data_IF_859771971391
#
_entry.id   IF_859771971391
#
_cell.length_a   1.000
_cell.length_b   1.000
_cell.length_c   1.000
_cell.angle_alpha   90.00
_cell.angle_beta   90.00
_cell.angle_gamma   90.00
#
_symmetry.space_group_name_H-M   'P 1'
#
loop_
_entity.id
_entity.type
_entity.pdbx_description
1 polymer ?
#
# COMPACT_ATOMS: atom_id res chain seq x y z
N UNK A 1 1.71 2.47 7.63
CA UNK A 1 2.36 2.34 6.67
C UNK A 1 3.74 1.59 6.39
N UNK A 2 3.94 -0.02 5.82
CA UNK A 2 4.46 -0.75 6.10
C UNK A 2 5.78 -0.83 5.17
N UNK A 3 7.33 -0.80 5.86
CA UNK A 3 8.30 -0.80 5.45
C UNK A 3 8.97 -1.92 5.12
N UNK A 4 9.41 -2.26 3.97
CA UNK A 4 9.46 -3.94 3.74
C UNK A 4 10.89 -3.93 2.87
N UNK A 5 11.87 -4.15 3.84
CA UNK A 5 13.23 -4.73 2.73
C UNK A 5 13.21 -6.19 2.65
N UNK A 6 12.55 -6.94 3.52
CA UNK A 6 12.17 -8.38 3.64
C UNK A 6 10.87 -8.70 4.30
N UNK A 7 9.75 -9.57 4.56
CA UNK A 7 8.84 -9.74 4.43
C UNK A 7 7.57 -8.75 3.70
N UNK A 8 8.21 -9.37 2.30
CA UNK A 8 7.10 -8.50 1.41
C UNK A 8 5.83 -9.28 1.19
N UNK A 9 5.99 -10.92 0.87
CA UNK A 9 4.80 -11.52 1.25
C UNK A 9 3.97 -11.31 1.99
N UNK A 10 4.16 -11.06 3.54
CA UNK A 10 3.86 -10.77 4.58
C UNK A 10 2.73 -9.82 4.80
N UNK A 11 3.07 -8.51 4.04
CA UNK A 11 3.21 -7.84 4.05
C UNK A 11 1.64 -7.35 2.75
N UNK A 12 2.10 -7.50 2.05
CA UNK A 12 1.08 -7.96 0.58
C UNK A 12 -0.32 -8.72 0.97
N UNK A 13 0.09 -9.79 2.04
CA UNK A 13 -1.02 -10.90 2.18
C UNK A 13 -1.55 -10.80 3.22
N UNK A 14 -0.96 -11.34 4.29
CA UNK A 14 -1.80 -11.20 5.93
C UNK A 14 -2.14 -10.00 6.61
N UNK A 15 -1.43 -9.13 6.01
CA UNK A 15 -0.98 -7.96 6.97
C UNK A 15 -2.20 -7.32 5.80
N UNK A 16 -1.89 -7.16 5.05
CA UNK A 16 -3.06 -6.44 3.70
C UNK A 16 -4.22 -6.72 3.85
N UNK A 17 -4.82 -8.49 4.34
CA UNK A 17 -6.12 -8.74 4.79
C UNK A 17 -6.39 -8.41 6.35
N UNK A 18 -5.70 -8.12 6.98
CA UNK A 18 -6.15 -7.70 8.34
C UNK A 18 -6.37 -6.14 7.98
N UNK A 19 -5.84 -5.43 7.79
CA UNK A 19 -5.87 -3.89 7.59
C UNK A 19 -7.18 -3.85 6.26
N UNK A 20 -7.41 -4.52 5.42
CA UNK A 20 -8.74 -4.15 5.10
C UNK A 20 -9.67 -4.66 5.61
N UNK A 21 -9.90 -5.93 6.31
CA UNK A 21 -11.40 -5.94 7.18
C UNK A 21 -11.04 -5.19 8.08
N UNK A 22 -10.50 -4.18 8.78
CA UNK A 22 -10.37 -3.32 9.73
C UNK A 22 -10.69 -2.12 8.62
N UNK A 23 -11.11 -2.23 7.82
CA UNK A 23 -11.57 -1.07 6.70
C UNK A 23 -10.54 0.28 6.54
N UNK A 24 -9.36 -0.34 6.32
CA UNK A 24 -8.47 1.03 6.55
C UNK A 24 -8.23 1.24 4.93
N UNK A 25 -8.48 2.33 4.30
CA UNK A 25 -8.61 2.60 3.04
C UNK A 25 -7.32 2.89 2.40
N UNK A 26 -6.35 3.42 3.03
CA UNK A 26 -5.12 3.45 2.49
C UNK A 26 -4.17 2.94 3.45
N UNK A 27 -3.72 1.83 2.01
CA UNK A 27 -2.38 1.07 3.39
C UNK A 27 -1.27 1.14 2.23
N UNK A 28 -0.20 1.64 2.64
CA UNK A 28 1.04 1.81 1.82
C UNK A 28 1.92 0.91 1.88
N UNK A 29 3.20 0.30 1.21
CA UNK A 29 4.19 -0.97 1.43
C UNK A 29 5.19 -0.41 0.52
N UNK A 30 5.88 0.44 1.83
CA UNK A 30 7.51 0.70 0.53
C UNK A 30 8.13 -0.37 0.61
N UNK A 31 8.30 -1.17 -0.49
CA UNK A 31 9.50 -1.65 -0.95
C UNK A 31 10.79 -1.37 -1.50
N UNK A 32 11.64 -1.06 -0.52
CA UNK A 32 12.99 -0.94 -0.14
C UNK A 32 14.08 -1.50 -1.30
N UNK A 33 13.56 -3.02 -1.50
CA UNK A 33 13.70 -3.91 -2.09
C UNK A 33 14.54 -3.38 -3.62
N UNK A 34 12.82 -3.04 -4.15
CA UNK A 34 12.36 -2.44 -5.48
C UNK A 34 12.34 -0.95 -5.76
N UNK A 35 12.71 -0.19 -4.52
CA UNK A 35 12.51 1.17 -4.31
C UNK A 35 11.29 1.73 -5.27
N UNK A 36 9.94 1.47 -4.45
CA UNK A 36 8.83 1.67 -4.95
C UNK A 36 7.92 1.55 -3.90
N UNK A 37 6.87 2.27 -3.83
CA UNK A 37 5.86 2.68 -2.96
C UNK A 37 4.81 2.05 -3.02
N UNK A 38 4.21 0.98 -3.06
CA UNK A 38 2.89 0.15 -3.42
C UNK A 38 1.75 0.84 -2.70
N UNK A 39 1.01 1.67 -3.56
CA UNK A 39 -0.37 2.12 -2.75
C UNK A 39 -1.37 0.92 -2.37
N UNK A 40 -2.07 0.72 -1.60
CA UNK A 40 -3.26 -0.11 -1.58
C UNK A 40 -4.77 0.39 -0.82
N UNK A 41 -5.73 0.46 -1.90
CA UNK A 41 -6.87 1.30 -1.50
C UNK A 41 -8.34 0.64 -1.90
N UNK A 42 -9.30 0.74 -1.56
CA UNK A 42 -10.40 0.06 -2.11
C UNK A 42 -10.63 -1.20 -0.69
N UNK A 43 -10.45 -1.43 0.29
CA UNK A 43 -10.99 -2.56 0.85
C UNK A 43 -11.99 -3.23 0.46
N UNK A 44 -11.59 -4.63 0.62
CA UNK A 44 -13.20 -5.32 -0.09
C UNK A 44 -13.39 -6.88 0.42
N UNK A 45 -14.34 -7.44 0.58
CA UNK A 45 -14.48 -8.57 0.35
C UNK A 45 -15.81 -8.98 -0.22
N UNK A 46 -15.21 -10.81 -1.40
CA UNK A 46 -13.92 -10.86 -1.80
C UNK A 46 -12.67 -10.15 -2.23
N UNK A 47 -11.40 -9.96 -1.63
CA UNK A 47 -10.68 -9.12 -2.21
C UNK A 47 -9.84 -9.77 -3.71
N UNK A 48 -8.83 -8.98 -4.22
CA UNK A 48 -8.49 -9.33 -5.64
C UNK A 48 -8.18 -11.34 -5.89
N UNK A 49 -7.56 -11.55 -4.84
CA UNK A 49 -7.66 -13.43 -4.80
C UNK A 49 -9.14 -13.74 -4.32
N UNK A 50 -10.13 -13.15 -4.00
CA UNK A 50 -11.29 -14.18 -4.38
C UNK A 50 -11.73 -14.99 -2.74
N UNK A 51 -10.82 -14.72 -2.01
CA UNK A 51 -10.84 -15.39 -0.62
C UNK A 51 -10.31 -14.12 0.36
N UNK A 52 -11.99 -14.20 1.27
CA UNK A 52 -11.59 -12.99 2.36
C UNK A 52 -11.68 -11.82 1.92
N UNK A 53 -10.65 -11.49 2.67
CA UNK A 53 -10.27 -9.17 2.39
C UNK A 53 -8.80 -9.25 1.65
N UNK A 54 -9.05 -7.80 1.43
CA UNK A 54 -8.01 -7.61 0.42
C UNK A 54 -8.32 -6.22 0.00
N UNK A 55 -7.46 -5.86 -1.15
CA UNK A 55 -7.45 -4.35 -1.41
C UNK A 55 -7.69 -4.34 -3.37
N UNK A 56 -8.62 -3.52 -3.51
CA UNK A 56 -9.08 -3.85 -4.97
C UNK A 56 -7.98 -2.60 -5.58
N UNK A 57 -8.02 -1.83 -5.41
CA UNK A 57 -6.80 -1.40 -6.00
C UNK A 57 -5.75 -1.10 -5.61
N UNK A 58 -4.29 -1.29 -6.20
CA UNK A 58 -3.02 -1.50 -6.18
C UNK A 58 -2.09 -0.94 -6.79
N UNK A 59 -1.50 0.61 -6.71
CA UNK A 59 -0.35 0.97 -7.76
C UNK A 59 0.92 1.04 -7.16
N UNK A 60 1.26 0.89 -7.92
CA UNK A 60 2.97 0.93 -7.58
C UNK A 60 3.40 2.09 -8.21
N UNK A 61 4.16 3.14 -7.55
CA UNK A 61 4.77 4.36 -7.70
C UNK A 61 6.17 4.02 -7.53
N UNK A 62 7.01 4.83 -7.94
CA UNK A 62 8.67 5.01 -8.37
C UNK A 62 9.40 6.03 -7.94
N UNK A 63 10.23 6.90 -7.79
CA UNK A 63 10.72 7.92 -7.02
C UNK A 63 10.38 8.77 -8.15
N UNK A 64 10.22 9.04 -9.16
CA UNK A 64 9.71 9.88 -9.97
C UNK A 64 8.25 10.75 -9.55
N UNK A 65 7.23 9.37 -8.76
CA UNK A 65 5.90 9.78 -8.98
C UNK A 65 5.76 10.49 -7.58
N UNK A 66 4.83 11.42 -7.78
CA UNK A 66 3.94 11.57 -6.49
C UNK A 66 2.87 10.99 -5.85
N UNK A 67 2.39 10.95 -4.16
CA UNK A 67 1.68 10.35 -3.97
C UNK A 67 0.63 11.40 -3.18
N UNK A 68 -0.66 11.13 -2.97
CA UNK A 68 -1.39 11.69 -2.01
C UNK A 68 -2.24 10.44 -0.95
N UNK A 69 -1.96 10.92 0.64
CA UNK A 69 -2.79 10.28 1.26
C UNK A 69 -3.97 10.41 0.98
N UNK A 70 -5.29 9.48 1.36
CA UNK A 70 -6.63 9.85 1.31
C UNK A 70 -6.90 11.00 2.53
N UNK A 71 -6.29 11.04 3.29
CA UNK A 71 -6.71 11.66 4.73
C UNK A 71 -5.92 13.22 4.30
N UNK A 72 -5.01 13.15 3.79
CA UNK A 72 -4.52 14.68 3.39
C UNK A 72 -4.78 14.96 1.75
N UNK A 73 -5.92 14.76 0.97
CA UNK A 73 -5.71 15.10 -0.16
C UNK A 73 -4.89 16.37 -0.99
N UNK A 74 -4.53 17.31 -0.21
CA UNK A 74 -4.03 18.59 -0.39
C UNK A 74 -2.60 18.74 -0.25
N UNK A 75 -1.95 17.49 0.23
CA UNK A 75 -0.35 17.18 0.54
C UNK A 75 0.02 16.30 0.12
N UNK A 76 0.73 16.52 -1.58
CA UNK A 76 1.12 15.72 -2.03
C UNK A 76 2.75 15.34 -1.36
N UNK A 77 3.07 13.87 -1.76
CA UNK A 77 4.25 13.40 -1.14
C UNK A 77 5.13 12.81 -2.28
N UNK A 78 5.88 13.08 -2.59
CA UNK A 78 7.47 12.62 -3.69
C UNK A 78 7.77 11.57 -2.79
N UNK A 79 7.51 10.36 -3.95
CA UNK A 79 7.96 8.74 -3.62
C UNK A 79 9.83 8.58 -3.16
N UNK A 80 10.56 9.73 -3.58
CA UNK A 80 11.63 10.06 -3.50
C UNK A 80 11.96 10.18 -1.89
N UNK A 81 11.11 11.01 -1.57
CA UNK A 81 11.49 11.57 -0.28
C UNK A 81 11.14 10.59 0.65
N UNK A 82 10.58 9.40 0.54
CA UNK A 82 10.16 8.24 1.50
C UNK A 82 11.23 7.33 1.23
N UNK A 83 12.09 7.31 0.21
CA UNK A 83 13.12 6.44 -0.05
C UNK A 83 14.72 6.86 0.82
N UNK A 84 15.63 5.69 1.60
CA UNK A 84 16.94 6.27 1.93
C UNK A 84 17.09 6.74 0.75
#
# INVERSE_FOLDING_TARGET
>A
MEVAQTGLALARGRKAAAYARAGIADYWILNLGARVLEVHREPARPGPARRGWGYLVIETLGAGDTVTALAAPEAPIRVADLLP
#
